data_IF_048463720673
#
_entry.id   IF_048463720673
#
_cell.length_a   1.000
_cell.length_b   1.000
_cell.length_c   1.000
_cell.angle_alpha   90.00
_cell.angle_beta   90.00
_cell.angle_gamma   90.00
#
_symmetry.space_group_name_H-M   'P 1'
#
loop_
_entity.id
_entity.type
_entity.pdbx_description
1 polymer ?
#
# COMPACT_ATOMS: atom_id res chain seq x y z
N UNK A 1 -13.42 19.74 -5.78
CA UNK A 1 -13.43 20.26 -6.79
C UNK A 1 -13.10 21.64 -7.08
N UNK A 2 -13.60 22.43 -6.30
CA UNK A 2 -13.61 24.35 -6.52
C UNK A 2 -12.17 24.58 -6.59
N UNK A 3 -11.63 23.74 -5.32
CA UNK A 3 -10.37 24.44 -5.50
C UNK A 3 -9.11 23.35 -6.48
N UNK A 4 -9.32 22.37 -6.53
CA UNK A 4 -7.95 21.91 -7.41
C UNK A 4 -8.82 22.28 -8.63
N UNK A 5 -9.83 21.43 -9.40
CA UNK A 5 -9.80 22.22 -10.80
C UNK A 5 -10.37 23.23 -11.38
N UNK A 6 -11.50 24.22 -11.00
CA UNK A 6 -12.08 25.25 -10.87
C UNK A 6 -11.50 26.79 -10.48
N UNK A 7 -10.52 26.46 -9.52
CA UNK A 7 -9.69 27.46 -9.14
C UNK A 7 -8.36 27.89 -9.51
N UNK A 8 -8.03 26.65 -10.32
CA UNK A 8 -6.43 26.22 -10.70
C UNK A 8 -6.27 25.16 -11.69
N UNK A 9 -7.08 25.83 -12.66
CA UNK A 9 -7.15 25.69 -14.10
C UNK A 9 -5.90 24.90 -14.62
N UNK A 10 -5.76 24.24 -15.25
CA UNK A 10 -4.46 23.42 -15.78
C UNK A 10 -3.76 22.46 -15.07
N UNK A 11 -3.74 23.04 -13.76
CA UNK A 11 -2.63 22.75 -12.55
C UNK A 11 -2.48 20.91 -12.16
N UNK A 12 -3.93 20.59 -12.19
CA UNK A 12 -4.45 18.99 -11.64
C UNK A 12 -5.30 18.35 -13.00
N UNK A 13 -4.85 17.25 -13.27
CA UNK A 13 -5.79 16.46 -14.31
C UNK A 13 -6.94 15.43 -13.36
N UNK A 14 -6.97 15.95 -12.36
CA UNK A 14 -8.39 14.92 -11.28
C UNK A 14 -8.41 14.88 -9.88
N UNK A 15 -9.20 14.30 -9.25
CA UNK A 15 -9.21 13.84 -8.15
C UNK A 15 -8.89 12.56 -7.02
N UNK A 16 -7.92 12.20 -6.50
CA UNK A 16 -8.16 11.34 -5.29
C UNK A 16 -8.19 11.31 -4.72
N UNK A 17 -9.56 10.39 -3.73
CA UNK A 17 -9.95 10.51 -2.88
C UNK A 17 -9.69 9.61 -1.66
N UNK A 18 -9.21 10.18 -0.61
CA UNK A 18 -8.68 9.12 0.78
C UNK A 18 -9.42 9.55 2.12
N UNK A 19 -10.01 8.37 1.94
CA UNK A 19 -11.35 8.71 2.82
C UNK A 19 -11.07 7.54 4.33
N UNK A 20 -10.16 7.52 5.16
CA UNK A 20 -9.32 6.19 5.93
C UNK A 20 -10.35 5.91 7.68
N UNK A 21 -11.26 5.69 7.35
CA UNK A 21 -12.08 4.86 6.65
C UNK A 21 -13.58 5.42 6.69
N UNK A 22 -14.70 5.01 5.80
CA UNK A 22 -16.47 5.46 6.34
C UNK A 22 -16.84 4.67 7.11
N UNK A 23 -16.53 3.70 7.52
CA UNK A 23 -17.10 2.94 8.46
C UNK A 23 -16.50 2.76 9.47
N UNK A 24 -15.32 3.11 9.35
CA UNK A 24 -14.32 2.97 10.96
C UNK A 24 -12.86 2.33 10.86
N UNK A 25 -11.78 2.64 11.61
CA UNK A 25 -10.83 2.04 11.25
C UNK A 25 -10.45 3.48 10.85
N UNK A 26 -8.37 3.63 10.47
CA UNK A 26 -7.91 4.93 10.23
C UNK A 26 -7.85 5.40 11.74
N UNK A 27 -7.07 6.48 11.99
CA UNK A 27 -7.21 7.54 13.06
C UNK A 27 -8.55 7.63 14.30
N UNK A 28 -7.64 7.26 15.83
CA UNK A 28 -8.03 7.12 16.59
C UNK A 28 -9.38 8.87 16.43
N UNK A 29 -9.23 9.40 15.86
CA UNK A 29 -9.93 10.81 16.00
C UNK A 29 -10.80 10.90 14.82
N UNK A 30 -10.98 10.36 13.73
CA UNK A 30 -11.83 10.36 12.52
C UNK A 30 -13.39 9.85 12.83
N UNK A 31 -14.26 10.48 12.54
CA UNK A 31 -15.48 10.33 12.87
C UNK A 31 -16.24 9.25 11.65
N UNK A 32 -16.64 7.92 11.95
CA UNK A 32 -16.93 7.10 10.96
C UNK A 32 -18.83 6.69 11.60
N UNK A 33 -19.37 6.47 10.66
CA UNK A 33 -20.65 6.33 11.27
C UNK A 33 -21.13 5.22 9.94
N UNK A 34 -22.29 4.17 10.27
CA UNK A 34 -22.62 2.98 9.45
C UNK A 34 -23.40 3.67 8.23
N UNK A 35 -23.54 4.89 7.77
CA UNK A 35 -24.20 5.45 7.18
C UNK A 35 -22.98 6.06 6.00
N UNK A 36 -21.70 5.99 6.21
CA UNK A 36 -21.02 6.30 5.55
C UNK A 36 -20.12 5.42 4.36
N UNK A 37 -20.94 4.51 4.28
CA UNK A 37 -20.55 3.44 3.53
C UNK A 37 -21.52 3.74 2.16
N UNK A 38 -22.62 4.26 2.63
CA UNK A 38 -23.53 4.72 1.33
C UNK A 38 -23.01 6.28 0.67
N UNK A 39 -22.98 6.94 2.01
CA UNK A 39 -22.26 8.41 1.52
C UNK A 39 -21.11 7.90 0.73
N UNK A 40 -20.10 7.29 1.22
CA UNK A 40 -19.03 7.42 -0.11
C UNK A 40 -19.42 6.75 -1.22
N UNK A 41 -19.79 6.15 -1.82
CA UNK A 41 -20.37 5.61 -3.17
C UNK A 41 -21.00 7.26 -3.19
N UNK A 42 -22.12 8.07 -2.70
CA UNK A 42 -22.61 8.95 -3.30
C UNK A 42 -21.61 10.50 -3.65
N UNK A 43 -20.34 10.19 -2.43
CA UNK A 43 -19.87 11.63 -2.61
C UNK A 43 -19.01 10.92 -3.82
N UNK A 44 -18.42 9.92 -4.29
CA UNK A 44 -17.97 9.91 -5.52
C UNK A 44 -18.95 10.08 -7.15
N UNK A 45 -20.25 9.45 -6.88
CA UNK A 45 -21.16 10.13 -7.75
C UNK A 45 -20.98 11.62 -8.21
N UNK A 46 -20.97 12.55 -7.11
CA UNK A 46 -21.43 13.65 -6.90
C UNK A 46 -19.66 14.31 -7.39
N UNK A 47 -19.01 13.81 -7.07
CA UNK A 47 -17.23 13.85 -7.93
C UNK A 47 -17.21 13.92 -9.31
N UNK A 48 -17.62 12.35 -9.37
CA UNK A 48 -17.61 12.29 -11.12
C UNK A 48 -18.30 12.76 -11.68
N UNK A 49 -20.09 13.30 -11.83
CA UNK A 49 -20.86 14.25 -12.02
C UNK A 49 -20.43 15.71 -12.12
N UNK A 50 -19.62 16.31 -11.41
CA UNK A 50 -18.97 17.75 -11.21
C UNK A 50 -17.94 17.40 -12.22
N UNK A 51 -16.67 16.88 -11.91
CA UNK A 51 -15.75 15.97 -13.05
C UNK A 51 -16.20 16.35 -14.20
N UNK A 52 -17.18 15.57 -14.50
CA UNK A 52 -17.97 15.30 -16.25
C UNK A 52 -18.10 16.67 -16.76
N UNK A 53 -18.88 17.55 -16.03
CA UNK A 53 -19.44 19.09 -15.83
C UNK A 53 -18.59 20.10 -16.39
N UNK A 54 -17.14 19.66 -15.54
CA UNK A 54 -16.55 20.51 -15.75
C UNK A 54 -14.97 20.64 -17.31
N UNK A 55 -15.44 18.91 -17.10
CA UNK A 55 -14.66 18.36 -18.74
C UNK A 55 -15.03 19.05 -19.93
N UNK A 56 -16.64 18.71 -20.19
CA UNK A 56 -17.32 19.59 -20.87
C UNK A 56 -17.34 20.79 -21.38
N UNK A 57 -16.93 21.90 -20.65
CA UNK A 57 -16.34 23.14 -20.84
C UNK A 57 -14.95 23.17 -20.66
N UNK A 58 -14.10 22.25 -20.28
CA UNK A 58 -12.59 22.39 -20.38
C UNK A 58 -12.54 21.77 -21.69
N UNK A 59 -12.63 20.86 -22.84
CA UNK A 59 -12.74 20.15 -23.39
C UNK A 59 -12.00 19.06 -23.19
N UNK A 60 -11.83 18.59 -22.09
CA UNK A 60 -11.17 17.22 -21.48
C UNK A 60 -11.66 16.54 -20.22
N UNK A 61 -11.36 15.14 -20.11
CA UNK A 61 -11.52 14.41 -19.43
C UNK A 61 -10.89 14.90 -17.85
N UNK A 62 -11.55 14.63 -16.94
CA UNK A 62 -11.00 14.84 -15.38
C UNK A 62 -11.39 13.08 -15.31
N UNK A 63 -10.06 12.85 -14.04
CA UNK A 63 -9.52 11.62 -13.50
C UNK A 63 -10.50 11.81 -12.13
N UNK A 64 -10.80 10.35 -11.55
CA UNK A 64 -11.28 10.28 -10.22
C UNK A 64 -10.87 9.12 -9.96
N UNK A 65 -9.79 8.89 -8.83
CA UNK A 65 -9.79 7.55 -8.36
C UNK A 65 -9.83 7.79 -6.91
N UNK A 66 -9.72 6.12 -6.06
CA UNK A 66 -9.75 6.31 -4.77
C UNK A 66 -8.76 5.90 -4.04
N UNK A 67 -8.26 5.82 -2.74
CA UNK A 67 -7.21 5.12 -2.45
C UNK A 67 -8.20 4.23 -1.27
N UNK A 68 -8.14 2.87 -1.37
CA UNK A 68 -8.49 2.20 -0.58
C UNK A 68 -8.15 0.92 0.48
N UNK A 69 -8.69 0.21 1.26
CA UNK A 69 -8.06 -0.55 2.15
C UNK A 69 -7.92 -1.96 1.65
N UNK A 70 -6.81 -2.28 2.40
CA UNK A 70 -6.23 -3.95 1.82
C UNK A 70 -6.83 -4.70 2.83
N UNK A 71 -6.57 -6.23 2.88
CA UNK A 71 -7.03 -6.85 3.27
C UNK A 71 -8.43 -7.55 3.30
N UNK A 72 -9.11 -8.54 4.42
CA UNK A 72 -10.28 -8.51 4.78
C UNK A 72 -11.37 -7.83 4.73
N UNK A 73 -11.18 -6.74 5.55
CA UNK A 73 -12.24 -5.69 5.92
C UNK A 73 -12.79 -4.74 4.74
N UNK A 74 -11.71 -4.94 3.22
CA UNK A 74 -12.74 -3.68 2.48
C UNK A 74 -13.70 -3.95 1.95
N UNK A 75 -14.19 -5.30 1.82
CA UNK A 75 -15.77 -4.99 1.18
C UNK A 75 -17.01 -4.33 1.83
N UNK A 76 -16.32 -4.28 3.61
CA UNK A 76 -17.32 -3.83 4.70
C UNK A 76 -17.37 -2.18 4.93
N UNK A 77 -15.78 -1.74 4.03
CA UNK A 77 -16.05 -0.32 3.92
C UNK A 77 -16.70 0.76 2.53
N UNK A 78 -16.84 -0.58 1.81
CA UNK A 78 -16.87 0.14 0.37
C UNK A 78 -17.70 -0.57 -0.79
N UNK A 79 -18.89 -0.36 -0.99
CA UNK A 79 -19.57 -0.88 -2.39
C UNK A 79 -18.35 -0.89 -3.53
N UNK A 80 -17.04 -1.87 -3.48
CA UNK A 80 -16.34 -2.27 -4.20
C UNK A 80 -16.81 -1.76 -5.91
N UNK A 81 -18.15 -2.79 -5.72
CA UNK A 81 -18.94 -3.05 -7.50
C UNK A 81 -19.38 -1.81 -7.86
N UNK A 82 -20.04 -1.52 -7.07
CA UNK A 82 -20.60 -0.08 -7.55
C UNK A 82 -19.50 1.45 -7.86
N UNK A 83 -18.77 1.20 -6.70
CA UNK A 83 -17.27 1.98 -7.28
C UNK A 83 -16.67 2.15 -8.17
N UNK A 84 -16.53 0.48 -8.49
CA UNK A 84 -15.82 0.21 -9.59
C UNK A 84 -16.63 0.67 -11.16
N UNK A 85 -17.21 1.59 -11.00
CA UNK A 85 -18.41 2.13 -12.03
C UNK A 85 -18.05 3.29 -11.86
N UNK A 86 -17.85 4.15 -10.97
CA UNK A 86 -17.85 5.42 -10.82
C UNK A 86 -16.48 6.03 -10.92
N UNK A 87 -15.03 5.06 -10.30
CA UNK A 87 -14.08 6.09 -10.49
C UNK A 87 -13.06 5.17 -11.83
N UNK A 88 -12.23 5.50 -11.96
CA UNK A 88 -11.11 5.13 -12.95
C UNK A 88 -10.34 3.98 -12.62
N UNK A 89 -9.91 4.40 -11.33
CA UNK A 89 -9.37 3.51 -10.29
C UNK A 89 -9.22 3.15 -9.13
N UNK A 90 -8.51 2.33 -8.06
CA UNK A 90 -8.47 2.25 -6.91
C UNK A 90 -7.08 1.98 -6.48
N UNK A 91 -6.36 2.72 -6.04
CA UNK A 91 -5.01 2.99 -5.27
C UNK A 91 -5.41 1.68 -4.15
N UNK A 92 -5.07 0.46 -4.25
CA UNK A 92 -5.14 -0.31 -3.10
C UNK A 92 -3.74 -0.20 -2.16
N UNK A 93 -4.39 0.02 -0.87
CA UNK A 93 -3.00 0.22 -0.17
C UNK A 93 -2.90 -0.65 0.52
N UNK A 94 -1.90 -1.17 -0.32
CA UNK A 94 -1.43 -3.24 -0.03
C UNK A 94 -0.34 -3.09 0.85
N UNK A 95 -0.09 -2.79 2.03
CA UNK A 95 0.48 -2.07 2.66
C UNK A 95 0.30 -1.63 4.12
N UNK A 96 0.80 -1.62 5.20
CA UNK A 96 0.65 -1.56 7.16
C UNK A 96 -0.46 -3.05 7.59
N UNK A 97 -0.26 -3.90 6.62
CA UNK A 97 -1.05 -5.37 6.87
C UNK A 97 -1.07 -5.25 8.62
N UNK A 98 0.24 -5.00 9.43
CA UNK A 98 0.53 -5.40 10.79
C UNK A 98 1.09 -4.33 11.34
N UNK A 99 0.67 -2.78 10.66
CA UNK A 99 0.95 -1.48 11.50
C UNK A 99 0.31 -2.14 12.89
N UNK A 100 1.13 -1.61 13.79
CA UNK A 100 0.95 -1.77 15.77
C UNK A 100 0.93 -3.11 15.82
N UNK A 101 1.32 -3.92 15.71
CA UNK A 101 1.62 -5.46 15.60
C UNK A 101 2.40 -5.81 16.77
N UNK A 102 2.00 -6.65 17.29
CA UNK A 102 2.95 -7.32 18.63
C UNK A 102 4.05 -8.25 18.13
N UNK A 103 3.73 -8.64 16.99
CA UNK A 103 4.55 -9.35 16.65
C UNK A 103 5.09 -9.45 15.44
N UNK A 104 6.87 -9.41 15.31
CA UNK A 104 7.57 -8.96 14.23
C UNK A 104 7.04 -9.47 12.99
N UNK A 105 6.28 -8.80 11.87
CA UNK A 105 5.30 -9.49 10.78
C UNK A 105 6.28 -8.44 9.85
N UNK A 106 5.37 -8.73 8.89
CA UNK A 106 5.98 -8.69 6.99
C UNK A 106 4.95 -6.84 6.87
N UNK A 107 5.27 -5.95 6.41
CA UNK A 107 4.45 -4.65 6.04
C UNK A 107 3.69 -4.73 4.63
N UNK A 108 4.28 -5.45 3.59
CA UNK A 108 3.46 -5.59 2.55
C UNK A 108 3.88 -6.97 2.04
N UNK A 109 3.19 -7.87 2.26
CA UNK A 109 4.16 -9.16 1.50
C UNK A 109 3.21 -9.88 0.48
N UNK A 110 3.91 -10.27 -0.78
CA UNK A 110 3.07 -10.70 -2.20
C UNK A 110 1.91 -11.50 -1.47
N UNK A 111 2.62 -12.77 -1.20
CA UNK A 111 1.79 -13.95 -0.72
C UNK A 111 2.35 -14.14 0.70
N UNK A 112 0.97 -15.01 0.86
CA UNK A 112 1.54 -15.75 2.52
C UNK A 112 2.67 -16.39 2.75
N UNK A 113 3.04 -16.34 3.73
CA UNK A 113 4.07 -17.17 4.29
C UNK A 113 4.07 -18.76 4.90
N UNK A 114 4.47 -19.46 4.98
CA UNK A 114 4.08 -20.59 6.06
C UNK A 114 4.07 -20.43 7.51
N UNK A 115 3.45 -21.22 7.96
CA UNK A 115 2.69 -20.38 9.85
C UNK A 115 2.87 -18.47 10.00
N UNK A 116 2.05 -18.12 8.80
CA UNK A 116 1.86 -16.70 8.95
C UNK A 116 0.90 -16.86 9.83
N UNK A 117 0.19 -16.49 11.00
CA UNK A 117 -0.59 -15.82 11.69
C UNK A 117 -2.02 -15.31 10.94
N UNK A 118 -1.88 -14.58 10.11
CA UNK A 118 -2.97 -13.76 9.77
C UNK A 118 -2.70 -14.11 8.09
N UNK A 119 -2.94 -15.11 7.71
CA UNK A 119 -2.51 -15.33 5.94
C UNK A 119 -3.46 -14.51 4.87
N UNK A 120 -4.40 -14.01 5.21
CA UNK A 120 -5.15 -13.19 4.24
C UNK A 120 -5.34 -11.66 4.08
N UNK A 121 -3.73 -11.64 4.89
CA UNK A 121 -3.12 -9.86 4.86
C UNK A 121 -1.88 -10.23 3.90
N UNK A 122 -2.23 -10.07 2.69
CA UNK A 122 -1.38 -10.23 1.78
C UNK A 122 -1.78 -9.41 0.05
N UNK A 123 -0.67 -9.24 -0.59
CA UNK A 123 -1.05 -8.27 -1.86
C UNK A 123 -1.97 -9.46 -2.70
N UNK A 124 -1.54 -10.63 -2.65
CA UNK A 124 -2.10 -11.23 -3.74
C UNK A 124 -3.81 -11.49 -3.37
N UNK A 125 -3.85 -12.20 -2.12
CA UNK A 125 -5.37 -11.84 -1.61
C UNK A 125 -6.29 -10.52 -1.42
N UNK A 126 -5.62 -9.97 -1.41
CA UNK A 126 -6.36 -8.60 -1.76
C UNK A 126 -6.55 -8.33 -2.76
N UNK A 127 -5.93 -8.64 -3.80
CA UNK A 127 -5.92 -8.24 -5.35
C UNK A 127 -7.59 -9.45 -5.60
N UNK A 128 -7.17 -10.91 -5.64
CA UNK A 128 -7.78 -11.88 -5.41
C UNK A 128 -9.59 -11.23 -4.70
N UNK A 129 -9.22 -10.72 -3.74
CA UNK A 129 -10.83 -10.20 -3.26
C UNK A 129 -11.05 -9.41 -3.71
N UNK A 130 -10.45 -8.03 -4.14
CA UNK A 130 -11.45 -6.76 -5.24
C UNK A 130 -11.77 -7.82 -6.47
N UNK A 131 -11.30 -8.65 -7.03
CA UNK A 131 -11.63 -9.21 -8.21
C UNK A 131 -12.83 -10.21 -7.97
N UNK A 132 -13.06 -10.60 -7.08
CA UNK A 132 -14.34 -11.75 -6.57
C UNK A 132 -15.07 -10.76 -6.28
N UNK A 133 -15.04 -9.04 -5.97
CA UNK A 133 -16.00 -8.04 -5.68
C UNK A 133 -15.85 -7.37 -6.75
N UNK A 134 -15.91 -7.88 -7.90
CA UNK A 134 -15.79 -7.25 -9.36
C UNK A 134 -15.62 -6.18 -10.05
N UNK A 135 -14.29 -6.20 -9.52
CA UNK A 135 -13.75 -4.80 -9.90
C UNK A 135 -12.73 -5.04 -10.88
N UNK A 136 -12.58 -4.77 -12.32
CA UNK A 136 -12.20 -4.37 -13.27
C UNK A 136 -10.37 -4.96 -12.69
N UNK A 137 -9.77 -6.11 -13.47
CA UNK A 137 -8.71 -6.02 -13.39
C UNK A 137 -7.77 -4.85 -13.03
N UNK A 138 -7.63 -4.07 -14.61
CA UNK A 138 -7.17 -2.77 -15.27
C UNK A 138 -7.67 -1.66 -14.02
N UNK A 139 -8.37 -2.01 -13.57
CA UNK A 139 -8.50 -0.28 -12.40
C UNK A 139 -7.89 -0.91 -11.30
N UNK A 140 -7.41 -1.92 -10.84
CA UNK A 140 -6.57 -2.32 -9.49
C UNK A 140 -5.54 -1.84 -9.61
N UNK A 141 -4.58 -0.97 -8.57
CA UNK A 141 -3.48 -0.39 -8.65
C UNK A 141 -2.83 -0.72 -7.40
N UNK A 142 -1.63 -1.47 -7.59
CA UNK A 142 -1.34 -2.07 -6.21
C UNK A 142 -0.34 -1.22 -5.42
N UNK A 143 -0.59 -0.80 -4.32
CA UNK A 143 0.24 -0.04 -3.51
C UNK A 143 1.51 -1.05 -2.93
N UNK A 144 2.45 0.09 -2.77
CA UNK A 144 3.61 -0.30 -2.71
C UNK A 144 4.39 0.69 -1.97
N UNK A 145 4.97 0.09 -0.05
CA UNK A 145 5.39 1.15 0.10
C UNK A 145 6.99 1.42 0.20
N UNK A 146 7.23 2.65 0.17
CA UNK A 146 8.24 2.91 0.17
C UNK A 146 9.37 3.59 1.28
N UNK A 147 8.95 2.59 2.52
CA UNK A 147 9.34 2.59 3.72
C UNK A 147 9.16 1.44 4.59
N UNK A 148 9.79 1.21 5.59
CA UNK A 148 9.76 -0.06 6.50
C UNK A 148 8.82 0.11 7.35
N UNK A 149 8.78 -0.84 8.45
CA UNK A 149 8.38 -0.47 9.97
C UNK A 149 9.34 -1.99 10.85
N UNK A 150 9.56 -1.16 11.89
CA UNK A 150 10.71 -1.62 12.81
C UNK A 150 10.47 -2.37 14.11
N UNK A 151 10.45 -3.43 14.76
CA UNK A 151 10.41 -4.40 15.70
C UNK A 151 11.39 -4.30 16.46
N UNK A 152 11.35 -4.28 17.53
CA UNK A 152 12.10 -4.37 19.00
C UNK A 152 11.66 -5.45 19.81
N UNK A 153 13.41 -6.04 20.48
CA UNK A 153 13.19 -7.04 21.46
C UNK A 153 12.63 -8.36 20.37
N UNK A 154 12.83 -8.62 19.36
CA UNK A 154 12.51 -9.85 18.79
C UNK A 154 13.37 -10.81 19.02
N UNK A 155 13.06 -12.08 19.58
CA UNK A 155 14.07 -13.27 19.27
C UNK A 155 14.26 -13.71 18.52
N UNK A 156 15.79 -14.63 18.53
CA UNK A 156 15.99 -15.26 17.01
C UNK A 156 15.99 -16.59 16.47
N UNK A 157 14.36 -17.04 17.06
CA UNK A 157 13.61 -18.08 16.45
C UNK A 157 13.08 -17.96 15.41
N UNK A 158 13.50 -18.81 14.26
CA UNK A 158 12.99 -18.80 12.60
C UNK A 158 13.03 -16.77 12.51
N UNK A 159 14.74 -16.68 12.38
CA UNK A 159 15.44 -15.20 12.44
C UNK A 159 14.00 -14.08 12.30
N UNK A 160 13.11 -13.92 13.84
CA UNK A 160 12.45 -13.29 14.27
C UNK A 160 11.14 -13.35 13.58
N UNK A 161 11.02 -14.04 12.71
CA UNK A 161 9.74 -13.70 12.12
C UNK A 161 8.42 -14.38 12.79
N UNK A 162 7.53 -13.70 12.68
CA UNK A 162 6.31 -14.00 13.62
C UNK A 162 6.83 -14.20 15.18
N UNK A 163 7.55 -13.85 15.80
CA UNK A 163 8.19 -13.91 17.11
C UNK A 163 7.65 -12.31 17.40
N UNK A 164 7.48 -12.29 19.14
CA UNK A 164 6.94 -11.63 19.82
C UNK A 164 7.69 -10.75 19.89
N UNK A 165 7.69 -9.28 19.61
CA UNK A 165 8.49 -7.82 19.84
C UNK A 165 8.05 -7.25 20.95
N UNK A 166 8.24 -7.63 22.25
CA UNK A 166 7.54 -6.95 23.30
C UNK A 166 8.68 -5.42 23.67
N UNK A 167 9.90 -5.15 22.94
CA UNK A 167 10.52 -3.77 23.75
C UNK A 167 10.07 -3.07 22.31
N UNK A 168 10.49 -1.72 22.64
CA UNK A 168 10.18 -0.02 22.35
C UNK A 168 11.38 -0.42 20.95
N UNK A 169 10.69 0.21 19.90
CA UNK A 169 11.21 0.77 18.72
C UNK A 169 12.85 1.26 19.26
N UNK A 170 14.17 0.47 18.44
CA UNK A 170 15.56 1.53 19.01
C UNK A 170 14.75 2.84 18.82
N UNK A 171 16.11 3.65 19.35
CA UNK A 171 15.96 5.48 19.13
C UNK A 171 16.32 5.48 17.75
N UNK A 172 17.31 5.09 17.31
CA UNK A 172 17.81 5.25 16.20
C UNK A 172 17.44 4.75 15.03
N UNK A 173 15.67 3.63 15.15
CA UNK A 173 15.18 3.59 14.25
C UNK A 173 13.70 4.18 14.22
N UNK A 174 13.55 5.13 15.17
CA UNK A 174 12.35 5.66 15.14
C UNK A 174 11.95 6.86 14.68
N UNK A 175 12.51 7.37 13.07
CA UNK A 175 12.76 7.95 12.33
C UNK A 175 13.47 7.34 11.42
N UNK A 176 13.04 8.20 9.81
CA UNK A 176 13.86 7.73 8.65
C UNK A 176 14.48 6.30 8.63
N UNK A 177 12.86 5.75 8.19
CA UNK A 177 12.45 4.33 8.17
C UNK A 177 11.95 4.32 6.86
N UNK A 178 11.63 5.32 6.05
CA UNK A 178 11.69 5.48 4.66
C UNK A 178 13.06 4.64 3.86
N UNK A 179 12.21 3.83 2.50
CA UNK A 179 13.80 3.20 1.91
C UNK A 179 14.76 3.94 2.14
N UNK A 180 15.16 5.25 1.10
CA UNK A 180 16.18 5.89 1.50
C UNK A 180 17.22 5.99 2.35
N UNK A 181 16.38 6.10 3.68
CA UNK A 181 17.19 6.13 4.88
C UNK A 181 17.33 4.96 5.09
N UNK A 182 16.70 3.81 5.02
CA UNK A 182 17.16 2.24 5.50
C UNK A 182 18.46 2.27 4.95
N UNK A 183 18.41 2.26 3.53
CA UNK A 183 19.71 2.43 2.48
C UNK A 183 20.86 2.73 3.06
N UNK A 184 20.80 4.08 2.97
CA UNK A 184 21.67 4.51 3.57
C UNK A 184 22.72 4.61 5.07
N UNK A 185 21.81 4.04 5.81
CA UNK A 185 22.31 3.43 6.80
C UNK A 185 22.95 1.89 7.00
N UNK A 186 23.21 1.74 5.54
CA UNK A 186 24.09 0.08 5.74
C UNK A 186 23.99 -1.07 6.33
N UNK A 187 22.75 -0.97 6.18
CA UNK A 187 22.21 -2.44 8.29
C UNK A 187 23.24 -3.15 7.96
N UNK A 188 23.61 -3.65 6.93
CA UNK A 188 24.71 -5.39 7.28
C UNK A 188 26.42 -4.86 7.64
N UNK A 189 26.53 -3.19 7.68
CA UNK A 189 27.83 -2.94 8.71
C UNK A 189 27.21 -2.57 10.14
N UNK A 190 26.05 -2.48 10.17
CA UNK A 190 25.51 -2.66 11.89
C UNK A 190 25.13 -3.96 12.40
N UNK A 191 25.50 -4.90 11.81
CA UNK A 191 25.29 -5.87 11.92
C UNK A 191 23.84 -6.82 11.88
N UNK A 192 23.21 -6.54 10.57
CA UNK A 192 21.98 -6.69 10.27
C UNK A 192 22.21 -8.17 9.23
N UNK A 193 21.33 -8.88 9.01
CA UNK A 193 21.39 -9.86 8.13
C UNK A 193 20.40 -9.62 7.48
N UNK A 194 20.02 -9.60 6.07
CA UNK A 194 18.86 -9.33 5.14
C UNK A 194 18.20 -10.74 4.61
N UNK A 195 17.01 -10.95 4.41
CA UNK A 195 16.84 -12.16 4.44
C UNK A 195 15.46 -12.10 3.52
N UNK A 196 15.95 -12.13 2.57
CA UNK A 196 14.37 -12.48 1.30
C UNK A 196 13.47 -13.59 1.69
N UNK A 197 12.27 -13.94 2.08
CA UNK A 197 11.24 -14.84 2.49
C UNK A 197 11.13 -15.26 1.06
N UNK A 198 11.29 -16.71 0.69
CA UNK A 198 11.27 -17.49 -0.56
C UNK A 198 9.77 -17.58 -0.32
N UNK A 199 8.81 -17.63 0.26
CA UNK A 199 7.66 -17.65 0.02
C UNK A 199 6.58 -16.17 0.09
N UNK A 200 6.94 -15.33 1.11
CA UNK A 200 6.01 -13.87 0.86
C UNK A 200 7.30 -13.32 0.11
N UNK A 201 8.12 -13.50 -1.29
CA UNK A 201 8.67 -12.47 -1.56
C UNK A 201 8.87 -10.70 -1.45
N UNK A 202 8.91 -10.83 -0.04
CA UNK A 202 9.60 -9.42 0.68
C UNK A 202 10.44 -9.67 1.37
N UNK A 203 11.87 -8.82 1.38
CA UNK A 203 13.07 -8.97 2.26
C UNK A 203 11.83 -8.40 3.85
N UNK A 204 13.13 -9.00 4.94
CA UNK A 204 13.58 -8.34 6.34
C UNK A 204 14.65 -8.15 6.01
N UNK A 205 14.79 -7.60 7.15
CA UNK A 205 16.29 -6.98 8.29
C UNK A 205 16.48 -7.43 10.05
N UNK A 206 17.32 -8.15 10.27
CA UNK A 206 17.06 -9.12 11.31
C UNK A 206 18.40 -8.67 12.09
N UNK A 207 19.09 -8.27 13.17
CA UNK A 207 20.06 -8.33 13.74
C UNK A 207 19.99 -8.85 15.02
N UNK A 208 20.15 -10.22 15.11
CA UNK A 208 20.05 -10.94 16.36
C UNK A 208 20.47 -10.67 17.82
N UNK A 209 22.19 -9.91 17.53
CA UNK A 209 22.31 -8.95 18.55
C UNK A 209 21.51 -8.17 19.46
N UNK A 210 20.76 -7.29 18.46
CA UNK A 210 19.85 -5.78 19.40
C UNK A 210 18.47 -6.65 19.45
N UNK A 211 17.84 -7.46 19.17
CA UNK A 211 16.71 -7.72 18.89
C UNK A 211 15.89 -7.00 18.07
N UNK A 212 16.49 -6.15 16.66
CA UNK A 212 15.98 -5.36 16.23
C UNK A 212 15.55 -6.25 14.63
N UNK A 213 14.33 -6.07 14.41
CA UNK A 213 13.75 -6.53 12.83
C UNK A 213 13.19 -5.76 12.54
N UNK A 214 13.48 -5.34 11.08
CA UNK A 214 12.50 -4.49 10.23
C UNK A 214 12.22 -5.41 8.79
N UNK A 215 11.05 -4.82 8.54
CA UNK A 215 10.20 -5.15 7.28
C UNK A 215 10.25 -3.58 6.18
N UNK A 216 10.53 -4.27 4.97
CA UNK A 216 10.45 -3.10 4.08
C UNK A 216 10.44 -3.64 2.79
N UNK A 217 10.44 -2.88 1.73
CA UNK A 217 10.43 -3.63 0.29
C UNK A 217 11.65 -2.93 -0.46
N UNK A 218 12.73 -3.43 -1.28
CA UNK A 218 13.61 -2.88 -2.14
C UNK A 218 13.35 -3.28 -3.38
N UNK A 219 14.63 -3.09 -3.90
CA UNK A 219 14.80 -3.13 -5.43
C UNK A 219 13.76 -4.79 -5.87
N UNK A 220 14.30 -5.41 -4.94
CA UNK A 220 13.92 -7.32 -5.92
C UNK A 220 12.26 -7.19 -5.20
N UNK A 221 11.52 -7.06 -3.80
CA UNK A 221 10.63 -7.23 -3.51
C UNK A 221 9.81 -6.38 -4.80
N UNK A 222 10.21 -5.26 -5.00
CA UNK A 222 9.23 -4.49 -5.88
C UNK A 222 9.22 -4.29 -7.32
N UNK A 223 10.39 -5.19 -7.54
CA UNK A 223 10.31 -6.03 -9.05
C UNK A 223 9.63 -7.22 -8.96
N UNK A 224 9.41 -8.29 -8.40
CA UNK A 224 8.46 -9.58 -7.81
C UNK A 224 6.93 -8.62 -7.79
N UNK A 225 6.74 -7.17 -7.08
CA UNK A 225 5.27 -6.76 -7.16
C UNK A 225 4.78 -6.17 -8.44
N UNK A 226 5.78 -5.65 -9.72
CA UNK A 226 5.72 -5.06 -10.89
C UNK A 226 5.39 -6.16 -11.71
N UNK A 227 6.26 -7.13 -11.61
CA UNK A 227 6.19 -8.30 -12.32
C UNK A 227 4.52 -9.23 -12.42
N UNK A 228 4.20 -9.32 -10.64
CA UNK A 228 3.20 -9.54 -10.66
C UNK A 228 1.91 -8.85 -10.87
N UNK A 229 1.73 -7.79 -10.78
CA UNK A 229 0.84 -6.60 -11.58
C UNK A 229 0.80 -7.05 -13.00
N UNK A 230 1.97 -7.02 -13.90
CA UNK A 230 1.69 -7.37 -15.17
C UNK A 230 1.14 -8.11 -15.63
N UNK A 231 1.74 -9.64 -15.19
CA UNK A 231 0.88 -11.05 -15.09
C UNK A 231 -0.09 -11.18 -14.44
N UNK A 232 -0.91 -10.17 -14.01
CA UNK A 232 -2.25 -10.24 -13.68
C UNK A 232 -3.07 -9.28 -14.38
N UNK A 233 -2.54 -8.29 -15.13
CA UNK A 233 -3.01 -7.16 -15.99
C UNK A 233 -4.06 -6.58 -14.98
N UNK A 234 -3.58 -5.91 -14.01
CA UNK A 234 -3.89 -5.48 -13.30
C UNK A 234 -3.82 -3.69 -13.43
N UNK A 235 -4.02 -2.43 -13.10
CA UNK A 235 -4.15 -1.60 -13.54
C UNK A 235 -2.17 -0.57 -13.37
N UNK A 236 -1.75 -0.92 -12.26
CA UNK A 236 -0.21 -0.51 -12.30
C UNK A 236 -0.13 -0.64 -10.72
N UNK A 237 0.99 0.11 -10.29
CA UNK A 237 1.61 -0.09 -9.10
C UNK A 237 1.92 1.58 -8.38
N UNK A 238 1.10 2.25 -7.49
CA UNK A 238 0.99 3.42 -6.35
C UNK A 238 2.17 3.02 -5.49
N UNK A 239 3.11 4.70 -5.41
CA UNK A 239 3.64 3.98 -4.37
C UNK A 239 3.71 5.21 -3.33
N UNK A 240 3.55 4.47 -2.08
CA UNK A 240 3.46 5.65 -0.83
C UNK A 240 4.96 4.88 -0.07
N UNK A 241 5.61 6.85 0.23
CA UNK A 241 5.43 7.79 -0.84
C UNK A 241 6.75 8.21 -1.89
N UNK A 242 6.76 8.47 -2.74
CA UNK A 242 7.99 9.13 -3.31
C UNK A 242 8.60 9.83 -2.96
N UNK A 243 8.80 10.21 -1.78
CA UNK A 243 10.28 11.10 -1.24
C UNK A 243 10.90 10.18 -0.38
N UNK A 244 10.43 8.94 0.05
CA UNK A 244 10.89 7.69 0.20
C UNK A 244 12.13 7.52 -0.24
N UNK A 245 12.46 7.27 -1.57
CA UNK A 245 12.80 6.98 -2.48
C UNK A 245 14.02 7.57 -2.29
N UNK A 246 15.19 6.95 -3.02
CA UNK A 246 16.67 7.54 -4.02
C UNK A 246 16.21 7.15 -5.28
N UNK A 247 15.68 6.68 -5.76
CA UNK A 247 15.60 6.84 -7.21
C UNK A 247 15.45 5.06 -7.70
N UNK A 248 15.96 4.37 -6.98
CA UNK A 248 16.00 3.20 -6.84
C UNK A 248 14.72 2.27 -7.53
N UNK A 249 13.51 2.54 -6.57
CA UNK A 249 12.42 1.70 -6.71
C UNK A 249 11.85 2.15 -7.39
N UNK A 250 11.19 3.47 -8.06
CA UNK A 250 10.54 3.81 -9.05
C UNK A 250 10.66 3.24 -10.31
N UNK A 251 12.49 3.58 -10.58
CA UNK A 251 13.17 2.87 -11.48
C UNK A 251 12.96 1.58 -11.95
N UNK A 252 12.87 0.79 -10.65
CA UNK A 252 12.45 -0.70 -10.93
C UNK A 252 11.06 -0.91 -11.42
N UNK A 253 10.24 -0.27 -10.66
CA UNK A 253 8.51 -0.20 -11.20
C UNK A 253 8.79 0.32 -12.73
N UNK A 254 9.14 0.83 -13.23
CA UNK A 254 9.26 1.55 -14.73
C UNK A 254 9.79 0.62 -15.27
N UNK A 255 10.74 -0.02 -15.00
CA UNK A 255 11.93 -0.93 -16.11
C UNK A 255 10.90 -2.14 -16.29
N UNK A 256 10.21 -2.78 -15.12
CA UNK A 256 9.57 -4.25 -14.71
C UNK A 256 8.42 -4.20 -15.23
N UNK A 257 7.40 -2.41 -15.56
CA UNK A 257 6.27 -2.28 -16.26
C UNK A 257 6.41 -2.41 -17.98
N UNK A 258 7.53 -1.99 -18.23
CA UNK A 258 7.86 -1.38 -19.68
C UNK A 258 8.35 -3.36 -20.18
N UNK A 259 8.61 -3.79 -19.81
CA UNK A 259 9.13 -5.11 -20.34
C UNK A 259 7.97 -6.01 -21.18
N UNK A 260 7.96 -5.89 -22.57
CA UNK A 260 7.53 -6.46 -23.54
C UNK A 260 7.65 -7.64 -23.23
N UNK A 261 7.28 -8.22 -23.48
CA UNK A 261 6.81 -10.37 -23.78
C UNK A 261 7.86 -10.66 -25.00
#
# INVERSE_FOLDING_TARGET
MDVAIRRSPGLFDGIDVDWEYPVGGGLPSNAARPVDYENCTLLLLELRRELDAQGERDGRRYLLSIATIAGPSAPRHFDLATVAGIVDWFNVMTYDFHSGSKIAHFNAPLYTASGDPTPSYTVDSTVQRYIAARVPRAKIVVGVPFYGRVYGGVGPANDGLFQPAPGPVPDEWRSGTDYRSIVRRRPESLGFRRVMHPEARVPFLFNATTGTWITYDDAESVAEKAAYVRSHELGGVMAWEIGGDDGTLVKVIHDALRRSH
#
